data_IF_659575155172
#
_entry.id   IF_659575155172
#
_cell.length_a   1.000
_cell.length_b   1.000
_cell.length_c   1.000
_cell.angle_alpha   90.00
_cell.angle_beta   90.00
_cell.angle_gamma   90.00
#
_symmetry.space_group_name_H-M   'P 1'
#
loop_
_entity.id
_entity.type
_entity.pdbx_description
1 polymer ?
2 non-polymer ?
3 non-polymer ?
4 non-polymer ?
5 water ?
#
# COMPACT_ATOMS: atom_id res chain seq x y z
N UNK A 5 4.29 9.10 -19.66
CA UNK A 5 3.81 8.01 -18.82
C UNK A 5 3.05 8.49 -17.61
N UNK A 6 3.60 9.48 -16.91
CA UNK A 6 2.94 10.06 -15.75
C UNK A 6 1.82 10.98 -16.20
N UNK A 7 0.69 10.90 -15.51
CA UNK A 7 -0.48 11.73 -15.81
C UNK A 7 -0.75 12.58 -14.58
N UNK A 8 -0.64 13.90 -14.74
CA UNK A 8 -0.97 14.82 -13.67
C UNK A 8 -2.47 15.05 -13.69
N UNK A 9 -3.11 14.87 -12.55
CA UNK A 9 -4.56 15.01 -12.43
C UNK A 9 -4.77 15.77 -11.15
N UNK A 10 -5.07 17.06 -11.29
CA UNK A 10 -5.03 17.94 -10.13
C UNK A 10 -3.65 17.89 -9.51
N UNK A 11 -3.63 17.68 -8.20
CA UNK A 11 -2.39 17.64 -7.44
C UNK A 11 -1.84 16.23 -7.29
N UNK A 12 -2.39 15.26 -8.01
CA UNK A 12 -1.99 13.86 -7.93
C UNK A 12 -1.34 13.43 -9.25
N UNK A 13 -0.65 12.29 -9.21
CA UNK A 13 0.00 11.73 -10.38
C UNK A 13 -0.40 10.27 -10.49
N UNK A 14 -0.72 9.84 -11.71
CA UNK A 14 -1.13 8.47 -12.00
C UNK A 14 -0.23 7.90 -13.08
N UNK A 15 0.20 6.66 -12.91
CA UNK A 15 1.12 6.01 -13.85
C UNK A 15 0.64 4.60 -14.10
N UNK A 16 0.40 4.26 -15.37
CA UNK A 16 0.01 2.89 -15.70
C UNK A 16 1.23 1.98 -15.58
N UNK A 17 1.06 0.86 -14.88
CA UNK A 17 2.12 -0.12 -14.68
C UNK A 17 1.92 -1.41 -15.44
N UNK A 18 0.68 -1.72 -15.78
CA UNK A 18 0.30 -2.94 -16.48
C UNK A 18 -1.06 -2.69 -17.10
N UNK A 19 -1.53 -3.57 -17.99
CA UNK A 19 -2.83 -3.31 -18.63
C UNK A 19 -3.98 -3.00 -17.67
N UNK A 20 -3.98 -3.59 -16.48
CA UNK A 20 -5.06 -3.43 -15.51
C UNK A 20 -4.58 -2.80 -14.20
N UNK A 21 -3.39 -2.20 -14.16
CA UNK A 21 -2.82 -1.70 -12.92
C UNK A 21 -2.24 -0.30 -13.10
N UNK A 22 -2.58 0.61 -12.19
CA UNK A 22 -2.04 1.96 -12.15
C UNK A 22 -1.54 2.27 -10.75
N UNK A 23 -0.51 3.11 -10.68
CA UNK A 23 0.00 3.65 -9.43
C UNK A 23 -0.57 5.04 -9.21
N UNK A 24 -1.13 5.29 -8.02
CA UNK A 24 -1.55 6.63 -7.63
C UNK A 24 -0.50 7.25 -6.72
N UNK A 25 -0.26 8.54 -6.89
CA UNK A 25 0.73 9.27 -6.10
C UNK A 25 0.14 10.58 -5.60
N UNK A 26 0.28 10.83 -4.30
CA UNK A 26 -0.17 12.05 -3.66
C UNK A 26 0.93 12.61 -2.79
N UNK A 27 0.81 13.89 -2.44
CA UNK A 27 1.89 14.63 -1.80
C UNK A 27 1.40 15.35 -0.56
N UNK A 28 2.23 15.35 0.48
CA UNK A 28 1.92 16.10 1.70
C UNK A 28 3.17 16.82 2.14
N UNK A 29 3.05 18.11 2.40
CA UNK A 29 4.15 18.85 3.01
C UNK A 29 4.42 18.28 4.39
N UNK A 30 5.62 17.77 4.57
CA UNK A 30 6.09 17.31 5.86
C UNK A 30 7.01 18.39 6.37
N UNK A 31 6.56 19.28 7.28
CA UNK A 31 7.47 20.31 7.79
C UNK A 31 8.76 19.69 8.31
N UNK A 32 9.85 19.93 7.61
CA UNK A 32 11.14 19.33 7.90
C UNK A 32 11.55 18.23 6.94
N UNK A 33 10.67 17.81 6.03
CA UNK A 33 10.98 16.75 5.07
C UNK A 33 10.56 17.08 3.66
N UNK A 34 10.05 18.27 3.40
CA UNK A 34 9.59 18.62 2.07
C UNK A 34 8.21 18.03 1.78
N UNK A 35 7.85 18.09 0.51
CA UNK A 35 6.57 17.54 0.04
C UNK A 35 6.77 16.08 -0.31
N UNK A 36 6.28 15.17 0.54
CA UNK A 36 6.59 13.75 0.44
C UNK A 36 5.56 13.03 -0.43
N UNK A 37 6.04 12.33 -1.45
CA UNK A 37 5.18 11.50 -2.28
C UNK A 37 4.83 10.21 -1.57
N UNK A 38 3.59 9.76 -1.75
CA UNK A 38 3.17 8.43 -1.32
C UNK A 38 2.42 7.76 -2.45
N UNK A 39 2.74 6.49 -2.70
CA UNK A 39 2.15 5.71 -3.79
C UNK A 39 1.22 4.62 -3.26
N UNK A 40 0.13 4.39 -3.98
CA UNK A 40 -0.68 3.21 -3.85
C UNK A 40 -1.04 2.66 -5.22
N UNK A 41 -1.99 1.74 -5.28
CA UNK A 41 -2.33 1.06 -6.52
C UNK A 41 -3.83 1.10 -6.79
N UNK A 42 -4.15 0.99 -8.08
CA UNK A 42 -5.50 0.88 -8.60
C UNK A 42 -5.48 -0.31 -9.55
N UNK A 43 -6.38 -1.27 -9.35
CA UNK A 43 -6.40 -2.49 -10.15
C UNK A 43 -7.80 -2.69 -10.73
N UNK A 44 -7.90 -2.86 -12.04
CA UNK A 44 -9.16 -3.26 -12.64
C UNK A 44 -9.23 -4.78 -12.67
N UNK A 45 -10.28 -5.33 -12.09
CA UNK A 45 -10.53 -6.76 -12.10
C UNK A 45 -11.88 -6.97 -12.79
N UNK A 46 -11.86 -7.20 -14.09
CA UNK A 46 -13.10 -7.36 -14.83
C UNK A 46 -13.90 -6.07 -14.79
N UNK A 47 -15.12 -6.16 -14.26
CA UNK A 47 -16.02 -5.02 -14.21
C UNK A 47 -15.97 -4.21 -12.93
N UNK A 48 -14.89 -4.33 -12.16
CA UNK A 48 -14.79 -3.56 -10.94
C UNK A 48 -13.34 -3.13 -10.73
N UNK A 49 -13.17 -2.19 -9.81
CA UNK A 49 -11.87 -1.62 -9.48
C UNK A 49 -11.57 -1.88 -8.01
N UNK A 50 -10.30 -2.19 -7.73
CA UNK A 50 -9.80 -2.44 -6.38
C UNK A 50 -8.69 -1.43 -6.10
N UNK A 51 -8.66 -0.87 -4.89
CA UNK A 51 -7.67 0.15 -4.54
C UNK A 51 -6.81 -0.35 -3.38
N UNK A 52 -5.51 -0.10 -3.48
CA UNK A 52 -4.55 -0.34 -2.40
C UNK A 52 -4.04 1.01 -1.93
N UNK A 53 -4.34 1.33 -0.66
CA UNK A 53 -3.96 2.55 0.06
C UNK A 53 -4.76 3.76 -0.35
N UNK A 54 -5.08 4.60 0.63
CA UNK A 54 -5.62 5.92 0.32
C UNK A 54 -4.48 6.86 -0.09
N UNK A 55 -4.85 8.08 -0.43
CA UNK A 55 -3.89 9.17 -0.46
C UNK A 55 -3.72 9.72 0.95
N UNK A 56 -2.90 10.77 1.10
CA UNK A 56 -2.67 11.33 2.43
C UNK A 56 -3.95 11.91 3.04
N UNK A 57 -4.85 12.46 2.23
CA UNK A 57 -5.99 13.20 2.76
C UNK A 57 -7.29 12.72 2.12
N UNK A 58 -8.40 13.06 2.77
CA UNK A 58 -9.72 12.79 2.22
C UNK A 58 -9.90 13.45 0.85
N UNK A 59 -9.54 14.73 0.74
CA UNK A 59 -9.72 15.43 -0.54
C UNK A 59 -8.92 14.76 -1.65
N UNK A 60 -7.67 14.38 -1.38
CA UNK A 60 -6.87 13.71 -2.39
C UNK A 60 -7.47 12.36 -2.75
N UNK A 61 -8.02 11.65 -1.76
CA UNK A 61 -8.58 10.34 -2.01
C UNK A 61 -9.85 10.45 -2.84
N UNK A 62 -10.67 11.47 -2.58
CA UNK A 62 -11.80 11.73 -3.46
C UNK A 62 -11.33 12.00 -4.89
N UNK A 63 -10.18 12.64 -5.05
CA UNK A 63 -9.63 12.88 -6.39
C UNK A 63 -9.20 11.58 -7.06
N UNK A 64 -8.66 10.63 -6.30
CA UNK A 64 -8.39 9.30 -6.87
C UNK A 64 -9.68 8.70 -7.42
N UNK A 65 -10.77 8.79 -6.64
CA UNK A 65 -12.03 8.23 -7.11
C UNK A 65 -12.53 8.95 -8.35
N UNK A 66 -12.31 10.26 -8.43
CA UNK A 66 -12.67 11.04 -9.61
C UNK A 66 -11.87 10.58 -10.82
N UNK A 67 -10.57 10.35 -10.65
CA UNK A 67 -9.75 9.85 -11.75
C UNK A 67 -10.24 8.49 -12.21
N UNK A 68 -10.58 7.61 -11.26
CA UNK A 68 -11.10 6.29 -11.61
C UNK A 68 -12.38 6.43 -12.43
N UNK A 69 -13.29 7.31 -11.99
CA UNK A 69 -14.53 7.51 -12.72
C UNK A 69 -14.27 7.95 -14.16
N UNK A 70 -13.33 8.88 -14.35
CA UNK A 70 -13.06 9.42 -15.67
C UNK A 70 -12.29 8.45 -16.55
N UNK A 71 -11.30 7.74 -15.98
CA UNK A 71 -10.40 6.94 -16.80
C UNK A 71 -10.80 5.48 -16.89
N UNK A 72 -11.56 4.95 -15.93
CA UNK A 72 -11.99 3.56 -15.94
C UNK A 72 -13.50 3.42 -15.98
N UNK A 73 -14.21 4.21 -15.17
CA UNK A 73 -15.67 4.24 -15.20
C UNK A 73 -16.30 2.90 -14.85
N UNK A 74 -15.78 2.29 -13.79
CA UNK A 74 -16.34 1.08 -13.19
C UNK A 74 -16.37 1.27 -11.68
N UNK A 75 -17.27 0.59 -10.98
CA UNK A 75 -17.38 0.78 -9.53
C UNK A 75 -16.13 0.29 -8.80
N UNK A 76 -15.80 0.98 -7.72
CA UNK A 76 -14.71 0.57 -6.85
C UNK A 76 -15.29 -0.40 -5.80
N UNK A 77 -14.95 -1.68 -5.93
CA UNK A 77 -15.55 -2.70 -5.08
C UNK A 77 -14.99 -2.71 -3.67
N UNK A 78 -13.72 -2.38 -3.49
CA UNK A 78 -13.12 -2.41 -2.18
C UNK A 78 -11.79 -1.69 -2.22
N UNK A 79 -11.31 -1.35 -1.03
CA UNK A 79 -9.98 -0.83 -0.82
C UNK A 79 -9.36 -1.57 0.35
N UNK A 80 -8.06 -1.83 0.24
CA UNK A 80 -7.27 -2.36 1.33
C UNK A 80 -6.13 -1.38 1.61
N UNK A 81 -5.88 -1.12 2.89
CA UNK A 81 -4.86 -0.16 3.31
C UNK A 81 -3.81 -0.91 4.11
N UNK A 82 -2.55 -0.47 3.98
CA UNK A 82 -1.44 -1.33 4.33
C UNK A 82 -0.77 -1.05 5.66
N UNK A 83 -1.09 0.04 6.35
CA UNK A 83 -0.79 0.22 7.78
C UNK A 83 -1.40 1.54 8.24
N UNK A 84 -1.37 1.75 9.56
CA UNK A 84 -2.06 2.88 10.20
C UNK A 84 -1.18 4.14 10.31
N UNK A 85 -0.69 4.59 9.16
CA UNK A 85 -0.09 5.92 9.03
C UNK A 85 -0.88 6.71 7.98
N UNK A 86 -0.72 8.04 8.03
CA UNK A 86 -1.56 8.93 7.24
C UNK A 86 -1.41 8.71 5.74
N UNK A 87 -0.19 8.39 5.27
CA UNK A 87 0.01 8.19 3.84
C UNK A 87 -0.82 7.04 3.29
N UNK A 88 -1.17 6.06 4.12
CA UNK A 88 -1.88 4.86 3.69
C UNK A 88 -3.36 4.85 4.09
N UNK A 89 -3.74 5.54 5.17
CA UNK A 89 -5.11 5.50 5.68
C UNK A 89 -5.74 6.87 5.84
N UNK A 90 -5.02 7.95 5.54
CA UNK A 90 -5.53 9.28 5.81
C UNK A 90 -6.81 9.63 5.09
N UNK A 91 -7.15 8.92 4.02
CA UNK A 91 -8.35 9.22 3.26
C UNK A 91 -9.50 8.26 3.46
N UNK A 92 -9.50 7.53 4.59
CA UNK A 92 -10.53 6.53 4.82
C UNK A 92 -11.95 7.13 4.74
N UNK A 93 -12.16 8.32 5.31
CA UNK A 93 -13.50 8.90 5.29
C UNK A 93 -14.00 9.11 3.86
N UNK A 94 -13.11 9.47 2.93
CA UNK A 94 -13.53 9.64 1.54
C UNK A 94 -14.00 8.33 0.93
N UNK A 95 -13.32 7.22 1.25
CA UNK A 95 -13.78 5.92 0.76
C UNK A 95 -15.15 5.58 1.35
N UNK A 96 -15.33 5.86 2.64
CA UNK A 96 -16.62 5.57 3.27
C UNK A 96 -17.73 6.45 2.71
N UNK A 97 -17.44 7.73 2.50
CA UNK A 97 -18.44 8.62 1.92
C UNK A 97 -18.86 8.13 0.53
N UNK A 98 -17.95 7.49 -0.18
CA UNK A 98 -18.23 6.96 -1.51
C UNK A 98 -18.90 5.59 -1.48
N UNK A 99 -19.10 5.00 -0.30
CA UNK A 99 -19.74 3.70 -0.22
C UNK A 99 -18.86 2.51 -0.52
N UNK A 100 -17.54 2.65 -0.39
CA UNK A 100 -16.59 1.60 -0.74
C UNK A 100 -16.26 0.78 0.50
N UNK A 101 -16.35 -0.55 0.37
CA UNK A 101 -15.96 -1.44 1.46
C UNK A 101 -14.46 -1.37 1.70
N UNK A 102 -14.07 -1.23 2.96
CA UNK A 102 -12.67 -1.03 3.31
C UNK A 102 -12.15 -2.11 4.24
N UNK A 103 -10.87 -2.44 4.05
CA UNK A 103 -10.19 -3.54 4.74
C UNK A 103 -8.81 -3.09 5.19
N UNK A 104 -8.41 -3.57 6.37
CA UNK A 104 -7.07 -3.34 6.88
C UNK A 104 -6.74 -4.49 7.82
N UNK A 105 -5.45 -4.73 8.05
CA UNK A 105 -5.02 -5.59 9.14
C UNK A 105 -5.79 -5.24 10.41
N UNK A 106 -6.30 -6.26 11.11
CA UNK A 106 -6.95 -6.04 12.40
C UNK A 106 -6.14 -5.10 13.28
N UNK A 107 -4.82 -5.29 13.32
CA UNK A 107 -3.98 -4.44 14.15
C UNK A 107 -3.99 -3.00 13.67
N UNK A 108 -4.02 -2.77 12.35
CA UNK A 108 -4.14 -1.40 11.84
C UNK A 108 -5.44 -0.76 12.32
N UNK A 109 -6.54 -1.52 12.30
CA UNK A 109 -7.81 -0.96 12.77
C UNK A 109 -7.77 -0.67 14.26
N UNK A 110 -7.11 -1.53 15.03
CA UNK A 110 -6.98 -1.27 16.46
C UNK A 110 -6.17 0.00 16.72
N UNK A 111 -5.09 0.20 15.96
CA UNK A 111 -4.20 1.34 16.13
C UNK A 111 -4.77 2.63 15.55
N UNK A 112 -5.72 2.55 14.62
CA UNK A 112 -6.14 3.73 13.87
C UNK A 112 -6.51 4.90 14.76
N UNK A 113 -7.39 4.77 15.76
CA UNK A 113 -7.76 5.96 16.55
C UNK A 113 -6.58 6.67 17.18
N UNK A 114 -5.66 5.94 17.81
CA UNK A 114 -4.53 6.59 18.46
C UNK A 114 -3.59 7.23 17.46
N UNK A 115 -3.57 6.74 16.22
CA UNK A 115 -2.77 7.33 15.16
C UNK A 115 -3.48 8.49 14.47
N UNK A 116 -4.69 8.85 14.90
CA UNK A 116 -5.45 9.88 14.23
C UNK A 116 -6.10 9.43 12.94
N UNK A 117 -6.21 8.13 12.72
CA UNK A 117 -6.82 7.56 11.53
C UNK A 117 -8.22 7.10 11.85
N UNK A 118 -9.03 6.99 10.81
CA UNK A 118 -10.33 6.32 10.89
C UNK A 118 -10.12 4.86 10.49
N UNK A 119 -10.65 3.94 11.30
CA UNK A 119 -10.49 2.52 11.02
C UNK A 119 -11.21 2.12 9.73
N UNK A 120 -10.67 1.11 9.06
CA UNK A 120 -11.42 0.46 8.00
C UNK A 120 -12.61 -0.29 8.58
N UNK A 121 -13.57 -0.61 7.71
CA UNK A 121 -14.78 -1.27 8.15
C UNK A 121 -14.55 -2.73 8.50
N UNK A 122 -13.59 -3.38 7.85
CA UNK A 122 -13.36 -4.80 7.98
C UNK A 122 -11.91 -5.06 8.36
N UNK A 123 -11.70 -6.13 9.14
CA UNK A 123 -10.39 -6.48 9.64
C UNK A 123 -9.89 -7.76 8.99
N UNK A 124 -8.67 -7.70 8.46
CA UNK A 124 -7.98 -8.87 7.96
C UNK A 124 -7.25 -9.54 9.11
N UNK A 125 -7.28 -10.86 9.14
CA UNK A 125 -6.43 -11.61 10.04
C UNK A 125 -5.55 -12.54 9.22
N UNK A 126 -4.49 -13.03 9.85
CA UNK A 126 -3.41 -13.69 9.12
C UNK A 126 -3.04 -14.98 9.79
N UNK A 127 -2.75 -15.99 8.96
CA UNK A 127 -2.23 -17.25 9.46
C UNK A 127 -0.84 -17.06 10.01
N UNK A 128 -0.36 -18.08 10.73
CA UNK A 128 0.97 -18.01 11.33
C UNK A 128 2.06 -17.79 10.29
N UNK A 129 1.87 -18.31 9.08
CA UNK A 129 2.85 -18.14 8.02
C UNK A 129 2.75 -16.81 7.30
N UNK A 130 1.82 -15.94 7.67
CA UNK A 130 1.73 -14.61 7.12
C UNK A 130 0.63 -14.41 6.08
N UNK A 131 0.12 -15.47 5.47
CA UNK A 131 -0.89 -15.28 4.44
C UNK A 131 -2.23 -14.91 5.07
N UNK A 132 -2.95 -13.99 4.41
CA UNK A 132 -4.25 -13.58 4.92
C UNK A 132 -5.17 -14.79 5.03
N UNK A 133 -5.97 -14.82 6.07
CA UNK A 133 -7.01 -15.82 6.17
C UNK A 133 -8.08 -15.47 5.15
N UNK A 134 -8.31 -16.32 4.14
CA UNK A 134 -9.13 -15.91 2.99
C UNK A 134 -10.55 -15.48 3.34
N UNK A 135 -11.14 -16.03 4.40
CA UNK A 135 -12.49 -15.62 4.78
C UNK A 135 -12.57 -14.15 5.14
N UNK A 136 -11.45 -13.56 5.58
CA UNK A 136 -11.44 -12.15 5.96
C UNK A 136 -11.17 -11.22 4.79
N UNK A 137 -10.83 -11.76 3.63
CA UNK A 137 -10.56 -10.96 2.43
C UNK A 137 -11.44 -11.46 1.29
N UNK A 138 -12.76 -11.45 1.46
CA UNK A 138 -13.63 -11.94 0.39
C UNK A 138 -13.59 -11.02 -0.81
N UNK A 139 -13.70 -11.62 -2.00
CA UNK A 139 -13.84 -10.87 -3.25
C UNK A 139 -12.62 -10.02 -3.57
N UNK A 140 -11.44 -10.44 -3.10
CA UNK A 140 -10.23 -9.70 -3.37
C UNK A 140 -9.67 -9.95 -4.78
N UNK A 141 -10.28 -10.82 -5.58
CA UNK A 141 -9.82 -11.03 -6.93
C UNK A 141 -8.36 -11.40 -7.00
N UNK A 142 -7.59 -10.66 -7.80
CA UNK A 142 -6.16 -10.98 -7.95
C UNK A 142 -5.28 -10.50 -6.80
N UNK A 143 -5.82 -9.78 -5.83
CA UNK A 143 -5.00 -9.25 -4.73
C UNK A 143 -4.68 -10.36 -3.75
N UNK A 144 -3.39 -10.58 -3.51
CA UNK A 144 -2.89 -11.61 -2.59
C UNK A 144 -2.20 -10.90 -1.43
N UNK A 145 -2.81 -10.95 -0.25
CA UNK A 145 -2.37 -10.14 0.88
C UNK A 145 -1.52 -10.97 1.82
N UNK A 146 -0.36 -10.42 2.20
CA UNK A 146 0.64 -11.13 2.98
C UNK A 146 1.18 -10.22 4.08
N UNK A 147 1.18 -10.74 5.31
CA UNK A 147 1.81 -10.06 6.43
C UNK A 147 3.22 -10.61 6.56
N UNK A 148 4.26 -9.82 6.29
CA UNK A 148 5.63 -10.36 6.27
C UNK A 148 6.33 -10.38 7.61
N UNK A 149 5.68 -9.88 8.65
CA UNK A 149 6.32 -9.66 9.93
C UNK A 149 6.51 -8.18 10.17
N UNK A 150 6.85 -7.82 11.39
CA UNK A 150 7.01 -6.40 11.73
C UNK A 150 8.26 -5.82 11.07
N UNK A 151 8.13 -4.58 10.59
CA UNK A 151 9.23 -3.94 9.92
C UNK A 151 9.13 -2.43 10.01
N UNK A 152 8.67 -1.79 8.93
CA UNK A 152 8.39 -0.36 8.99
C UNK A 152 7.43 -0.04 10.13
N UNK A 153 6.41 -0.87 10.29
CA UNK A 153 5.54 -0.87 11.46
C UNK A 153 5.24 -2.32 11.81
N UNK A 154 4.65 -2.50 13.00
CA UNK A 154 4.27 -3.85 13.40
C UNK A 154 3.09 -4.38 12.60
N UNK A 155 2.27 -3.49 12.03
CA UNK A 155 1.07 -3.89 11.32
C UNK A 155 1.22 -3.89 9.80
N UNK A 156 2.40 -3.57 9.27
CA UNK A 156 2.53 -3.42 7.82
C UNK A 156 2.17 -4.70 7.07
N UNK A 157 1.37 -4.55 6.01
CA UNK A 157 1.03 -5.66 5.14
C UNK A 157 1.42 -5.33 3.70
N UNK A 158 1.43 -6.37 2.87
CA UNK A 158 1.92 -6.27 1.50
C UNK A 158 0.93 -6.97 0.58
N UNK A 159 0.99 -6.66 -0.72
CA UNK A 159 -0.04 -7.12 -1.65
C UNK A 159 0.62 -7.49 -2.98
N UNK A 160 0.41 -8.72 -3.44
CA UNK A 160 0.77 -9.12 -4.78
C UNK A 160 -0.44 -9.08 -5.68
N UNK A 161 -0.21 -8.88 -6.97
CA UNK A 161 -1.28 -8.84 -7.95
C UNK A 161 -1.13 -10.07 -8.85
N UNK A 162 -1.95 -11.09 -8.60
CA UNK A 162 -1.92 -12.30 -9.40
C UNK A 162 -2.18 -11.96 -10.87
N UNK A 163 -1.52 -12.67 -11.76
CA UNK A 163 -1.63 -12.41 -13.18
C UNK A 163 -0.74 -11.30 -13.70
N UNK A 164 0.06 -10.68 -12.84
CA UNK A 164 1.00 -9.65 -13.20
C UNK A 164 2.34 -9.99 -12.57
N UNK A 165 3.36 -9.21 -12.92
CA UNK A 165 4.66 -9.33 -12.30
C UNK A 165 4.86 -8.34 -11.14
N UNK A 166 3.77 -7.85 -10.55
CA UNK A 166 3.81 -6.73 -9.61
C UNK A 166 3.55 -7.22 -8.20
N UNK A 167 4.36 -6.74 -7.25
CA UNK A 167 4.07 -6.84 -5.83
C UNK A 167 4.33 -5.50 -5.16
N UNK A 168 3.52 -5.20 -4.14
CA UNK A 168 3.52 -3.91 -3.47
C UNK A 168 4.01 -4.08 -2.04
N UNK A 169 5.14 -3.45 -1.73
CA UNK A 169 5.70 -3.52 -0.41
C UNK A 169 5.32 -2.40 0.53
N UNK A 170 4.62 -1.38 0.03
CA UNK A 170 4.23 -0.27 0.89
C UNK A 170 5.44 0.42 1.48
N UNK A 171 5.36 0.77 2.75
CA UNK A 171 6.50 1.45 3.35
C UNK A 171 7.57 0.51 3.87
N UNK A 172 7.37 -0.81 3.75
CA UNK A 172 8.39 -1.75 4.15
C UNK A 172 9.62 -1.68 3.24
N UNK A 173 9.40 -1.53 1.94
CA UNK A 173 10.46 -1.66 0.94
C UNK A 173 10.87 -0.28 0.44
N UNK A 174 12.18 -0.05 0.35
CA UNK A 174 12.76 1.12 -0.27
C UNK A 174 13.48 0.73 -1.54
N UNK A 175 13.74 1.71 -2.41
CA UNK A 175 14.31 1.39 -3.71
C UNK A 175 15.78 0.98 -3.58
N UNK A 176 16.30 0.43 -4.67
CA UNK A 176 17.63 -0.18 -4.68
C UNK A 176 18.76 0.84 -4.48
N UNK A 177 18.49 2.13 -4.66
CA UNK A 177 19.48 3.16 -4.41
C UNK A 177 19.19 3.95 -3.14
N UNK A 178 18.20 3.56 -2.35
CA UNK A 178 17.82 4.35 -1.19
C UNK A 178 18.95 4.42 -0.18
N UNK A 179 19.10 5.59 0.45
CA UNK A 179 20.14 5.81 1.44
C UNK A 179 19.71 5.46 2.86
N UNK A 180 18.41 5.37 3.12
CA UNK A 180 17.96 5.06 4.47
C UNK A 180 16.66 4.29 4.41
N UNK A 181 16.22 3.82 5.57
CA UNK A 181 14.93 3.16 5.71
C UNK A 181 13.82 4.13 6.10
N UNK A 182 14.06 5.43 6.00
CA UNK A 182 12.98 6.39 6.15
C UNK A 182 12.53 6.53 7.60
N UNK A 183 11.21 6.66 7.78
CA UNK A 183 10.66 6.91 9.11
C UNK A 183 10.61 5.59 9.90
N UNK A 184 11.49 5.49 10.89
CA UNK A 184 11.55 4.32 11.77
C UNK A 184 10.85 4.56 13.11
N UNK A 185 10.06 5.64 13.23
CA UNK A 185 9.44 5.96 14.51
C UNK A 185 8.59 4.84 15.09
N UNK A 186 7.92 4.05 14.24
CA UNK A 186 7.09 2.96 14.71
C UNK A 186 7.62 1.60 14.27
N UNK A 187 8.90 1.55 13.90
CA UNK A 187 9.49 0.37 13.30
C UNK A 187 9.91 -0.65 14.34
N UNK A 188 9.99 -1.91 13.89
CA UNK A 188 10.58 -3.00 14.63
C UNK A 188 11.94 -3.25 14.00
N UNK A 189 12.98 -2.67 14.59
CA UNK A 189 14.30 -2.70 13.96
C UNK A 189 14.93 -4.08 14.01
N UNK A 190 14.60 -4.87 15.04
CA UNK A 190 15.18 -6.21 15.16
C UNK A 190 14.70 -7.13 14.04
N UNK A 191 13.42 -7.02 13.67
CA UNK A 191 12.80 -7.95 12.74
C UNK A 191 12.70 -7.44 11.31
N UNK A 192 13.06 -6.18 11.05
CA UNK A 192 12.88 -5.57 9.74
C UNK A 192 13.49 -6.39 8.62
N UNK A 193 14.76 -6.79 8.77
CA UNK A 193 15.44 -7.47 7.66
C UNK A 193 14.72 -8.76 7.27
N UNK A 194 14.37 -9.57 8.27
CA UNK A 194 13.66 -10.82 8.00
C UNK A 194 12.31 -10.55 7.35
N UNK A 195 11.62 -9.48 7.78
CA UNK A 195 10.32 -9.17 7.21
C UNK A 195 10.45 -8.74 5.75
N UNK A 196 11.47 -7.94 5.42
CA UNK A 196 11.72 -7.61 4.02
C UNK A 196 11.97 -8.85 3.17
N UNK A 197 12.79 -9.79 3.67
CA UNK A 197 13.07 -11.01 2.91
C UNK A 197 11.84 -11.90 2.80
N UNK A 198 11.00 -11.92 3.84
CA UNK A 198 9.77 -12.71 3.77
C UNK A 198 8.83 -12.18 2.70
N UNK A 199 8.75 -10.86 2.55
CA UNK A 199 7.99 -10.28 1.45
C UNK A 199 8.49 -10.79 0.10
N UNK A 200 9.81 -10.78 -0.11
CA UNK A 200 10.35 -11.29 -1.36
C UNK A 200 10.03 -12.76 -1.60
N UNK A 201 10.11 -13.57 -0.54
CA UNK A 201 9.85 -15.00 -0.67
C UNK A 201 8.37 -15.30 -0.91
N UNK A 202 7.49 -14.42 -0.43
CA UNK A 202 6.05 -14.62 -0.64
C UNK A 202 5.66 -14.37 -2.09
N UNK A 203 6.40 -13.52 -2.80
CA UNK A 203 6.07 -13.13 -4.17
C UNK A 203 7.29 -13.34 -5.07
N UNK A 204 7.75 -14.59 -5.21
CA UNK A 204 9.01 -14.82 -5.93
C UNK A 204 8.97 -14.45 -7.40
N UNK A 205 7.81 -14.43 -8.03
CA UNK A 205 7.71 -14.12 -9.44
C UNK A 205 7.55 -12.64 -9.73
N UNK A 206 7.43 -11.81 -8.69
CA UNK A 206 7.24 -10.37 -8.88
C UNK A 206 8.56 -9.74 -9.30
N UNK A 207 8.62 -9.27 -10.54
CA UNK A 207 9.80 -8.57 -11.02
C UNK A 207 9.68 -7.06 -10.90
N UNK A 208 8.47 -6.54 -10.72
CA UNK A 208 8.25 -5.11 -10.51
C UNK A 208 7.78 -4.92 -9.08
N UNK A 209 8.60 -4.25 -8.28
CA UNK A 209 8.32 -4.01 -6.89
C UNK A 209 7.87 -2.56 -6.74
N UNK A 210 6.64 -2.37 -6.31
CA UNK A 210 6.06 -1.06 -6.09
C UNK A 210 6.14 -0.76 -4.60
N UNK A 211 6.37 0.50 -4.26
CA UNK A 211 6.58 0.88 -2.87
C UNK A 211 6.06 2.29 -2.63
N UNK A 212 6.03 2.69 -1.35
CA UNK A 212 5.32 3.92 -1.00
C UNK A 212 6.01 5.19 -1.49
N UNK A 213 7.35 5.25 -1.46
CA UNK A 213 8.01 6.55 -1.60
C UNK A 213 9.05 6.59 -2.71
N UNK A 214 9.03 5.62 -3.63
CA UNK A 214 9.93 5.64 -4.77
C UNK A 214 9.19 5.03 -5.94
N UNK A 215 9.69 5.32 -7.14
CA UNK A 215 9.16 4.73 -8.34
C UNK A 215 9.37 3.21 -8.31
N UNK A 216 8.56 2.46 -9.06
CA UNK A 216 8.73 1.00 -9.09
C UNK A 216 10.15 0.61 -9.48
N UNK A 217 10.61 -0.50 -8.91
CA UNK A 217 11.99 -0.92 -9.07
C UNK A 217 12.02 -2.42 -9.29
N UNK A 218 13.22 -2.93 -9.56
CA UNK A 218 13.43 -4.37 -9.66
C UNK A 218 13.51 -4.98 -8.27
N UNK A 219 13.71 -6.29 -8.21
CA UNK A 219 13.82 -6.98 -6.93
C UNK A 219 15.05 -6.57 -6.15
N UNK A 220 15.99 -5.85 -6.77
CA UNK A 220 17.09 -5.26 -6.01
C UNK A 220 16.58 -4.34 -4.91
N UNK A 221 15.38 -3.78 -5.04
CA UNK A 221 14.81 -3.03 -3.93
C UNK A 221 14.68 -3.90 -2.69
N UNK A 222 14.31 -5.17 -2.86
CA UNK A 222 14.11 -6.06 -1.73
C UNK A 222 15.45 -6.42 -1.10
N UNK A 223 16.40 -6.88 -1.93
CA UNK A 223 17.71 -7.25 -1.39
C UNK A 223 18.39 -6.06 -0.75
N UNK A 224 18.30 -4.88 -1.37
CA UNK A 224 18.94 -3.69 -0.81
C UNK A 224 18.28 -3.26 0.49
N UNK A 225 16.95 -3.28 0.55
CA UNK A 225 16.26 -2.93 1.79
C UNK A 225 16.65 -3.89 2.91
N UNK A 226 16.66 -5.20 2.61
CA UNK A 226 17.01 -6.19 3.62
C UNK A 226 18.45 -6.01 4.09
N UNK A 227 19.36 -5.72 3.16
CA UNK A 227 20.76 -5.55 3.52
C UNK A 227 20.96 -4.32 4.39
N UNK A 228 20.21 -3.24 4.11
CA UNK A 228 20.23 -2.05 4.95
C UNK A 228 19.68 -2.36 6.33
N UNK A 229 18.57 -3.07 6.40
CA UNK A 229 17.97 -3.43 7.69
C UNK A 229 18.86 -4.37 8.50
N UNK A 230 19.74 -5.12 7.84
CA UNK A 230 20.72 -5.92 8.58
C UNK A 230 21.53 -5.05 9.54
N UNK A 231 21.82 -3.80 9.15
CA UNK A 231 22.62 -2.90 9.98
C UNK A 231 21.87 -2.41 11.20
N UNK A 232 20.53 -2.52 11.21
CA UNK A 232 19.74 -2.08 12.36
C UNK A 232 19.88 -3.04 13.55
N UNK A 233 20.39 -4.25 13.32
CA UNK A 233 20.50 -5.23 14.38
C UNK A 233 21.78 -5.04 15.19
X LIG B 1 4.24 4.37 7.71
X LIG C 1 6.05 5.73 4.27
X LIG D 1 8.05 12.09 10.15
X LIG D 1 6.18 10.58 10.07
X LIG D 1 5.32 9.70 9.34
X LIG D 1 5.48 9.50 7.97
X LIG D 1 4.57 8.60 7.11
X LIG D 1 6.54 10.19 7.38
X LIG D 1 6.73 10.06 6.04
X LIG D 1 7.77 10.69 5.38
X LIG D 1 8.57 11.54 6.12
X LIG D 1 8.37 11.70 7.47
X LIG D 1 7.36 11.05 8.13
X LIG D 1 7.16 11.15 9.43
X LIG D 1 6.07 10.74 11.23
X LIG D 1 4.17 5.93 6.67
X LIG D 1 6.12 6.49 7.99
X LIG D 1 6.11 7.00 5.57
X LIG D 1 5.33 6.94 6.84
X LIG E 1 1.58 1.88 13.13
X LIG E 1 2.40 1.18 13.76
X LIG E 1 0.92 1.56 12.09
X LIG E 1 1.34 3.26 13.64
X LIG F 1 8.90 5.71 5.41
X LIG F 1 9.76 5.17 6.14
X LIG F 1 7.95 5.15 4.77
X LIG F 1 9.00 7.18 5.30
#
# INVERSE_FOLDING_TARGET
GSHMGDQRFGDLVFRQLAPNVWQHTSYLDMPGFGAVASNGLIVRDGGRVLVVDTAWTDDQTAQILNWIKQEINLPVALAVVTHAHQDKMGGMDALHAAGIATYANALSNQLAPQEGMVAAQHSLTFAANGWVEPATAPNFGPLKVFYPGPGHTSDNITVGIDGTDIAFGGCLIKDSKAKSLGNLGDADTEHYAASARAFGAAFPKASMIVMSHSAPDSRAAITHTARMADKLR
ZN ZN
ZN ZN
T6Z C01 C03 C05 C06 C07 C12 C13 C14 C15 C16 C17 N02 O04 O09 O10 O11 P08
ACT C O OXT CH3
ACT C O OXT CH3
#
